data_IF_610693651395
#
_entry.id   IF_610693651395
#
_cell.length_a   1.000
_cell.length_b   1.000
_cell.length_c   1.000
_cell.angle_alpha   90.00
_cell.angle_beta   90.00
_cell.angle_gamma   90.00
#
_symmetry.space_group_name_H-M   'P 1'
#
loop_
_entity.id
_entity.type
_entity.pdbx_description
1 polymer ?
#
# COMPACT_ATOMS: atom_id res chain seq x y z
N UNK A 1 -8.57 4.61 14.45
CA UNK A 1 -9.14 4.24 12.74
C UNK A 1 -8.91 3.01 12.53
N UNK A 2 -9.81 1.97 12.71
CA UNK A 2 -9.68 1.01 11.94
C UNK A 2 -9.30 0.21 10.52
N UNK A 3 -7.99 0.01 10.00
CA UNK A 3 -8.12 -0.39 8.56
C UNK A 3 -8.28 -1.77 8.33
N UNK A 4 -8.89 -1.16 7.03
CA UNK A 4 -9.60 -2.90 6.63
C UNK A 4 -8.46 -3.43 5.50
N UNK A 5 -8.22 -4.18 6.56
CA UNK A 5 -7.37 -5.34 5.73
C UNK A 5 -7.92 -6.38 4.91
N UNK A 6 -9.43 -6.35 4.52
CA UNK A 6 -10.40 -7.54 4.03
C UNK A 6 -9.99 -6.61 2.80
N UNK A 7 -9.73 -5.12 2.41
CA UNK A 7 -10.32 -5.24 1.08
C UNK A 7 -8.63 -4.75 0.53
N UNK A 8 -7.84 -5.36 1.27
CA UNK A 8 -6.20 -5.21 0.74
C UNK A 8 -6.09 -5.64 -0.59
N UNK A 9 -5.34 -5.45 -1.39
CA UNK A 9 -4.90 -5.49 -2.61
C UNK A 9 -3.81 -6.14 -3.03
N UNK A 10 -4.26 -7.35 -3.11
CA UNK A 10 -3.08 -8.48 -3.25
C UNK A 10 -2.38 -8.31 -4.20
N UNK A 11 -0.92 -8.52 -4.15
CA UNK A 11 0.57 -7.93 -5.21
C UNK A 11 1.13 -9.17 -5.02
N UNK A 12 2.48 -8.62 -5.98
CA UNK A 12 3.30 -10.18 -6.15
C UNK A 12 4.62 -9.75 -5.80
N UNK A 13 4.97 -8.48 -5.76
CA UNK A 13 6.02 -7.59 -5.37
C UNK A 13 6.01 -6.63 -4.81
N UNK A 14 7.42 -5.65 -4.30
CA UNK A 14 7.12 -4.49 -4.35
C UNK A 14 7.22 -3.71 -4.82
N UNK A 15 7.49 -3.90 -5.64
CA UNK A 15 7.54 -2.35 -7.12
C UNK A 15 6.47 -2.68 -7.86
N UNK A 16 5.20 -3.47 -7.97
CA UNK A 16 4.11 -3.50 -8.20
C UNK A 16 3.46 -2.86 -7.09
N UNK A 17 3.42 -2.48 -6.13
CA UNK A 17 2.50 -1.81 -5.45
C UNK A 17 2.97 -0.24 -5.57
N UNK A 18 4.55 -0.06 -5.96
CA UNK A 18 5.04 1.66 -6.17
C UNK A 18 4.08 1.97 -7.55
N UNK A 19 3.97 0.92 -8.72
CA UNK A 19 3.34 0.84 -9.83
C UNK A 19 2.39 1.19 -9.62
N UNK A 20 1.47 0.29 -8.66
CA UNK A 20 -0.02 0.57 -8.92
C UNK A 20 -0.43 2.37 -7.85
N UNK A 21 0.81 2.43 -7.10
CA UNK A 21 0.14 3.83 -6.57
C UNK A 21 0.72 5.18 -7.46
N UNK A 22 1.11 4.49 -8.61
CA UNK A 22 2.20 5.92 -9.38
C UNK A 22 1.01 6.18 -10.45
N UNK A 23 -0.01 4.71 -10.95
CA UNK A 23 -0.98 5.22 -11.54
C UNK A 23 -2.28 5.56 -11.28
N UNK A 24 -2.45 5.77 -9.96
CA UNK A 24 -3.43 6.74 -9.39
C UNK A 24 -3.53 8.16 -8.70
N UNK A 25 -4.01 8.74 -9.45
CA UNK A 25 -4.10 10.16 -8.88
C UNK A 25 -5.17 10.47 -7.86
N UNK A 26 -4.83 11.79 -6.82
CA UNK A 26 -5.96 12.35 -6.19
C UNK A 26 -6.85 12.76 -6.57
N UNK A 27 -7.67 13.13 -5.65
CA UNK A 27 -9.36 13.58 -5.98
C UNK A 27 -9.37 14.75 -6.54
N UNK A 28 -8.45 15.50 -6.52
CA UNK A 28 -7.80 16.60 -7.11
C UNK A 28 -6.88 16.47 -8.39
N UNK A 29 -7.11 15.78 -8.99
CA UNK A 29 -6.10 15.22 -10.18
C UNK A 29 -4.39 14.93 -10.21
N UNK A 30 -4.06 15.17 -8.87
CA UNK A 30 -2.29 15.41 -8.63
C UNK A 30 -1.84 13.95 -8.28
N UNK A 31 -0.48 14.04 -8.89
CA UNK A 31 -0.26 12.59 -8.28
C UNK A 31 0.51 12.68 -7.20
N UNK A 32 0.69 11.55 -6.61
CA UNK A 32 0.77 10.78 -5.53
C UNK A 32 2.25 10.73 -4.89
N UNK A 33 2.85 11.49 -4.02
CA UNK A 33 4.12 10.56 -3.61
C UNK A 33 4.46 10.00 -2.57
N UNK A 34 5.09 9.05 -2.43
CA UNK A 34 4.94 8.10 -1.63
C UNK A 34 5.97 8.79 -0.53
N UNK A 35 5.46 8.73 0.82
CA UNK A 35 6.35 9.01 2.10
C UNK A 35 6.52 8.21 2.79
N UNK A 36 6.13 6.95 3.34
CA UNK A 36 6.38 6.28 4.02
C UNK A 36 5.81 4.73 3.67
N UNK A 37 6.67 3.83 4.20
CA UNK A 37 6.03 2.37 3.89
C UNK A 37 6.09 1.73 5.36
N UNK A 38 5.07 0.99 5.45
CA UNK A 38 4.99 0.11 6.88
C UNK A 38 4.74 -0.81 6.41
N UNK A 39 5.39 -2.47 7.28
CA UNK A 39 5.14 -3.36 7.27
C UNK A 39 3.97 -3.91 8.50
N UNK A 40 2.94 -4.80 8.11
CA UNK A 40 2.04 -4.48 9.01
C UNK A 40 1.46 -6.28 9.11
N UNK A 41 1.63 -6.91 10.32
CA UNK A 41 1.05 -8.41 10.64
C UNK A 41 -0.16 -7.87 11.47
N UNK A 42 -1.37 -8.58 10.92
CA UNK A 42 -2.64 -8.70 10.90
C UNK A 42 -3.35 -10.16 10.80
N UNK A 43 -3.86 -10.86 11.98
CA UNK A 43 -4.40 -12.04 11.43
C UNK A 43 -3.53 -13.09 10.88
N UNK A 44 -2.12 -13.45 11.54
CA UNK A 44 -1.57 -13.96 10.90
C UNK A 44 -0.66 -13.75 9.00
N UNK A 45 -1.64 -12.65 8.57
CA UNK A 45 -1.31 -12.17 7.13
C UNK A 45 -0.28 -10.98 7.61
N UNK A 46 0.66 -11.10 6.32
CA UNK A 46 1.03 -9.43 6.25
C UNK A 46 1.32 -8.69 5.50
N UNK A 47 0.74 -7.23 5.40
CA UNK A 47 0.10 -6.34 4.51
C UNK A 47 1.56 -5.45 4.43
N UNK A 48 1.52 -4.89 3.50
CA UNK A 48 2.28 -3.65 3.31
C UNK A 48 1.35 -1.91 2.86
N UNK A 49 1.68 -1.05 3.79
CA UNK A 49 1.19 -0.09 3.84
C UNK A 49 1.49 1.14 3.23
N UNK A 50 1.38 1.81 2.00
CA UNK A 50 2.02 3.08 1.61
C UNK A 50 1.47 4.29 2.24
N UNK A 51 1.90 5.19 2.72
CA UNK A 51 1.22 6.31 2.98
C UNK A 51 1.95 7.44 1.85
N UNK A 52 1.01 7.87 1.48
CA UNK A 52 1.10 8.81 0.08
C UNK A 52 0.59 9.88 0.42
N UNK A 53 0.98 11.34 0.33
CA UNK A 53 0.87 12.81 0.13
C UNK A 53 0.56 13.24 -1.67
N UNK A 54 -0.63 13.59 -1.33
CA UNK A 54 -0.60 14.57 -3.42
C UNK A 54 0.22 15.76 -3.07
N UNK A 55 0.78 15.85 -4.41
CA UNK A 55 1.87 16.71 -4.32
C UNK A 55 0.87 18.01 -4.48
N UNK A 56 -0.15 18.21 -5.24
CA UNK A 56 -0.92 19.28 -5.20
C UNK A 56 -1.40 19.95 -3.97
N UNK A 57 -2.52 19.42 -3.44
CA UNK A 57 -3.47 19.29 -2.51
C UNK A 57 -3.51 19.23 -1.19
N UNK A 58 -1.70 18.02 -0.76
CA UNK A 58 -1.64 17.65 0.24
C UNK A 58 -2.19 16.97 0.99
N UNK A 59 -3.45 16.45 0.43
CA UNK A 59 -3.92 15.11 1.52
C UNK A 59 -3.39 13.88 1.51
N UNK A 60 -3.15 13.38 2.66
CA UNK A 60 -2.81 11.82 2.66
C UNK A 60 -3.85 11.05 2.29
N UNK A 61 -3.57 9.72 1.96
CA UNK A 61 -3.58 8.45 1.07
C UNK A 61 -3.18 7.79 1.59
N UNK A 62 -3.67 6.17 2.64
CA UNK A 62 -2.85 5.27 2.66
C UNK A 62 -3.39 3.82 1.63
N UNK A 63 -2.64 3.11 1.20
CA UNK A 63 -2.90 2.19 0.47
C UNK A 63 -2.19 1.19 1.01
N UNK A 64 -3.55 -0.05 1.15
CA UNK A 64 -2.91 -1.41 2.18
C UNK A 64 -2.95 -2.52 0.95
N UNK A 65 -1.43 -3.43 0.98
CA UNK A 65 -1.12 -4.45 0.16
C UNK A 65 -1.35 -5.58 0.58
N UNK A 66 -1.41 -6.47 0.38
CA UNK A 66 -1.67 -8.47 1.03
C UNK A 66 -0.35 -8.33 0.20
N UNK A 67 0.65 -8.49 0.89
CA UNK A 67 2.24 -9.42 0.49
C UNK A 67 2.28 -10.52 0.69
N UNK A 68 1.58 -11.74 0.97
CA UNK A 68 1.43 -13.14 1.49
C UNK A 68 1.95 -14.07 0.16
N UNK A 69 1.02 -13.55 -1.00
CA UNK A 69 2.16 -13.84 -1.95
C UNK A 69 3.47 -14.71 -2.34
N UNK A 70 4.01 -13.45 -1.88
CA UNK A 70 5.67 -13.23 -1.81
C UNK A 70 6.37 -13.09 -0.32
N UNK A 71 5.84 -12.35 0.44
CA UNK A 71 6.20 -12.68 1.59
C UNK A 71 6.05 -13.10 2.65
N UNK A 72 6.60 -13.85 3.50
CA UNK A 72 6.26 -14.72 4.79
C UNK A 72 5.72 -16.21 4.71
N UNK A 73 6.46 -16.88 3.38
CA UNK A 73 6.77 -18.16 2.82
C UNK A 73 7.83 -18.78 3.61
N UNK A 74 8.00 -18.84 4.88
CA UNK A 74 9.49 -19.59 4.85
C UNK A 74 9.64 -20.56 4.10
N UNK A 75 10.62 -20.79 3.40
CA UNK A 75 11.19 -21.81 2.55
C UNK A 75 11.00 -23.05 3.46
N UNK A 76 10.55 -24.15 3.26
CA UNK A 76 10.34 -25.12 3.98
C UNK A 76 11.46 -25.74 3.87
#
# INVERSE_FOLDING_TARGET
>A
MSRNFKSARVVNSVPEEYSIVKTIKCDCGGDLKVLMQSLIEHEKKFYDILSCECKQCKKQREFIFNINSFFGNPMI
#
